data_IF_358451052487
#
_entry.id   IF_358451052487
#
_cell.length_a   1.000
_cell.length_b   1.000
_cell.length_c   1.000
_cell.angle_alpha   90.00
_cell.angle_beta   90.00
_cell.angle_gamma   90.00
#
_symmetry.space_group_name_H-M   'P 1'
#
loop_
_entity.id
_entity.type
_entity.pdbx_description
1 polymer ?
#
# COMPACT_ATOMS: atom_id res chain seq x y z
N UNK A 1 -29.87 -70.30 25.61
CA UNK A 1 -28.62 -69.55 24.53
C UNK A 1 -29.37 -67.97 25.43
N UNK A 2 -28.37 -67.47 26.31
CA UNK A 2 -27.32 -66.64 26.85
C UNK A 2 -27.69 -65.89 25.45
N UNK A 3 -27.48 -64.30 26.19
CA UNK A 3 -27.02 -63.57 27.07
C UNK A 3 -28.25 -61.83 27.31
N UNK A 4 -27.49 -61.62 28.40
CA UNK A 4 -28.09 -60.27 29.12
C UNK A 4 -27.12 -58.80 28.15
N UNK A 5 -27.44 -57.69 27.82
CA UNK A 5 -26.73 -56.42 29.19
C UNK A 5 -27.65 -55.36 28.90
N UNK A 6 -28.10 -54.93 29.84
CA UNK A 6 -28.16 -52.89 29.74
C UNK A 6 -27.27 -51.68 29.20
N UNK A 7 -27.25 -50.62 29.64
CA UNK A 7 -27.03 -49.77 29.36
C UNK A 7 -26.17 -48.82 28.08
N UNK A 8 -25.74 -47.70 27.85
CA UNK A 8 -25.62 -46.17 28.48
C UNK A 8 -26.14 -45.41 27.16
N UNK A 9 -26.82 -43.72 27.70
CA UNK A 9 -27.24 -42.93 27.02
C UNK A 9 -25.53 -41.94 26.60
N UNK A 10 -25.91 -41.46 25.76
CA UNK A 10 -24.61 -40.04 25.53
C UNK A 10 -25.39 -39.21 24.45
N UNK A 11 -26.14 -38.19 25.03
CA UNK A 11 -26.10 -37.19 24.50
C UNK A 11 -24.82 -36.39 24.95
N UNK A 12 -24.10 -35.72 23.80
CA UNK A 12 -23.01 -34.69 24.37
C UNK A 12 -22.32 -34.56 23.34
N UNK A 13 -21.91 -33.48 22.02
CA UNK A 13 -22.13 -31.97 22.05
C UNK A 13 -21.21 -31.62 20.76
N UNK A 14 -21.49 -30.55 20.26
CA UNK A 14 -21.29 -29.79 18.94
C UNK A 14 -21.69 -28.35 19.10
N UNK A 15 -21.78 -28.09 20.44
CA UNK A 15 -21.79 -26.54 21.03
C UNK A 15 -20.58 -26.11 21.56
N UNK A 16 -19.42 -26.79 21.98
CA UNK A 16 -17.98 -26.75 22.20
C UNK A 16 -17.04 -26.13 21.30
N UNK A 17 -17.19 -26.06 19.92
CA UNK A 17 -16.34 -26.19 19.21
C UNK A 17 -16.21 -24.55 18.49
N UNK A 18 -17.82 -24.00 17.99
CA UNK A 18 -18.05 -22.99 18.19
C UNK A 18 -17.37 -21.78 19.29
N UNK A 19 -17.65 -22.87 20.66
CA UNK A 19 -17.45 -21.69 21.79
C UNK A 19 -15.72 -21.62 22.41
N UNK A 20 -15.23 -22.66 21.37
CA UNK A 20 -13.63 -22.56 21.53
C UNK A 20 -12.94 -21.80 20.58
N UNK A 21 -13.54 -21.62 18.93
CA UNK A 21 -13.12 -20.75 18.36
C UNK A 21 -13.69 -19.22 18.62
N UNK A 22 -14.20 -18.99 19.54
CA UNK A 22 -14.41 -17.79 19.97
C UNK A 22 -14.35 -17.43 21.16
N UNK A 23 -13.40 -18.22 21.52
CA UNK A 23 -12.69 -17.91 22.89
C UNK A 23 -11.37 -17.26 22.64
N UNK A 24 -10.58 -18.03 21.93
CA UNK A 24 -9.10 -17.71 21.06
C UNK A 24 -9.34 -16.17 20.80
N UNK A 25 -10.16 -15.66 20.08
CA UNK A 25 -10.84 -14.52 19.18
C UNK A 25 -10.41 -13.47 20.33
N UNK A 26 -12.06 -13.79 21.33
CA UNK A 26 -12.29 -12.91 22.59
C UNK A 26 -10.96 -12.50 23.37
N UNK A 27 -9.95 -13.62 23.42
CA UNK A 27 -9.08 -13.05 24.73
C UNK A 27 -7.91 -12.51 24.44
N UNK A 28 -7.55 -11.81 22.90
CA UNK A 28 -6.91 -10.93 22.31
C UNK A 28 -7.45 -9.09 22.03
N UNK A 29 -8.56 -9.29 22.37
CA UNK A 29 -9.17 -7.77 22.24
C UNK A 29 -9.23 -7.46 20.74
N UNK A 30 -9.40 -8.24 20.06
CA UNK A 30 -9.40 -7.88 18.21
C UNK A 30 -10.39 -8.25 17.79
N UNK A 31 -11.78 -8.53 18.07
CA UNK A 31 -13.24 -8.60 17.33
C UNK A 31 -13.36 -7.03 16.79
N UNK A 32 -13.10 -6.43 17.51
CA UNK A 32 -13.66 -4.84 17.40
C UNK A 32 -12.40 -4.07 16.36
N UNK A 33 -11.62 -4.93 15.84
CA UNK A 33 -10.36 -4.37 15.04
C UNK A 33 -10.25 -5.23 13.73
N UNK A 34 -10.22 -5.96 13.58
CA UNK A 34 -10.12 -6.83 12.28
C UNK A 34 -11.34 -7.65 12.18
N UNK A 35 -12.06 -7.75 10.90
CA UNK A 35 -12.78 -8.80 10.66
C UNK A 35 -13.19 -9.15 9.15
N UNK A 36 -13.63 -9.74 8.90
CA UNK A 36 -13.80 -10.37 7.29
C UNK A 36 -15.01 -9.17 6.34
N UNK A 37 -15.09 -8.97 5.57
CA UNK A 37 -15.38 -8.29 5.06
C UNK A 37 -16.64 -9.09 3.47
N UNK A 38 -17.50 -8.41 3.09
CA UNK A 38 -18.46 -9.09 1.69
C UNK A 38 -18.00 -8.89 0.37
N UNK A 39 -16.52 -8.65 0.40
CA UNK A 39 -15.74 -8.44 -0.60
C UNK A 39 -14.61 -9.81 -0.52
N UNK A 40 -14.62 -10.46 0.29
CA UNK A 40 -13.78 -11.60 0.66
C UNK A 40 -12.14 -10.93 0.87
N UNK A 41 -12.04 -9.90 1.88
CA UNK A 41 -10.61 -9.28 2.50
C UNK A 41 -11.00 -9.77 4.04
N UNK A 42 -10.24 -9.14 4.69
CA UNK A 42 -9.69 -9.34 5.98
C UNK A 42 -9.03 -8.21 6.00
N UNK A 43 -9.94 -6.95 7.15
CA UNK A 43 -9.89 -5.46 7.20
C UNK A 43 -9.40 -5.35 8.72
N UNK A 44 -8.20 -4.73 9.14
CA UNK A 44 -7.94 -3.92 10.29
C UNK A 44 -8.69 -2.46 10.18
N UNK A 45 -9.12 -2.37 11.13
CA UNK A 45 -9.90 -0.99 11.59
C UNK A 45 -9.09 -0.19 13.00
N UNK A 46 -8.08 0.67 12.53
CA UNK A 46 -7.67 1.43 13.55
C UNK A 46 -8.18 2.61 13.74
N UNK A 47 -8.63 3.09 15.42
CA UNK A 47 -9.07 4.15 15.89
C UNK A 47 -8.65 5.79 15.38
N UNK A 48 -7.15 5.43 14.71
CA UNK A 48 -6.76 6.46 14.10
C UNK A 48 -7.13 6.89 13.01
N UNK A 49 -8.09 6.30 12.03
CA UNK A 49 -8.55 6.37 10.76
C UNK A 49 -7.74 5.62 9.93
N UNK A 50 -6.70 5.07 10.23
CA UNK A 50 -6.06 3.77 9.43
C UNK A 50 -6.74 2.44 9.31
N UNK A 51 -7.13 1.89 7.84
CA UNK A 51 -7.14 0.60 7.40
C UNK A 51 -6.44 0.25 7.27
N UNK A 52 -6.24 -1.12 6.71
CA UNK A 52 -5.34 -2.49 6.50
C UNK A 52 -6.42 -3.20 5.84
N UNK A 53 -6.51 -3.72 4.69
CA UNK A 53 -7.54 -4.17 3.88
C UNK A 53 -6.50 -5.13 3.22
N UNK A 54 -6.41 -6.89 3.66
CA UNK A 54 -5.79 -7.78 2.37
C UNK A 54 -6.53 -8.73 2.66
N UNK A 55 -5.78 -9.37 1.17
CA UNK A 55 -6.71 -10.33 0.53
C UNK A 55 -6.35 -12.02 0.85
N UNK A 56 -6.88 -13.16 0.83
CA UNK A 56 -6.37 -14.62 0.67
C UNK A 56 -5.24 -14.39 -0.18
N UNK A 57 -5.09 -14.00 -1.07
CA UNK A 57 -3.56 -14.29 -2.06
C UNK A 57 -2.47 -13.43 -1.14
N UNK A 58 -2.92 -12.32 -0.26
CA UNK A 58 -1.68 -11.29 0.71
C UNK A 58 -1.21 -10.71 0.01
N UNK A 59 -2.79 -10.31 -1.09
CA UNK A 59 -2.41 -7.95 -1.58
C UNK A 59 -2.76 -8.11 -0.04
N UNK A 60 -2.41 -6.23 -0.51
CA UNK A 60 -2.04 -5.45 0.58
C UNK A 60 -2.83 -4.52 0.42
N UNK A 61 -3.78 -3.56 0.85
CA UNK A 61 -3.94 -1.90 0.96
C UNK A 61 -4.45 -1.33 2.05
N UNK A 62 -3.65 -0.36 2.54
CA UNK A 62 -3.41 0.39 3.64
C UNK A 62 -3.86 2.04 3.59
N UNK A 63 -5.40 2.22 4.25
CA UNK A 63 -6.00 3.32 3.75
C UNK A 63 -5.77 4.28 5.15
N UNK A 64 -5.21 5.49 5.22
CA UNK A 64 -5.16 6.25 5.97
C UNK A 64 -5.95 7.85 5.55
N UNK A 65 -7.01 7.76 6.20
CA UNK A 65 -8.27 8.66 5.86
C UNK A 65 -8.05 10.08 6.27
N UNK A 66 -7.41 10.27 7.48
CA UNK A 66 -6.88 11.14 7.62
C UNK A 66 -5.85 11.96 6.74
N UNK A 67 -5.18 11.49 6.58
CA UNK A 67 -4.16 12.13 4.84
C UNK A 67 -4.76 12.18 3.88
N UNK A 68 -6.02 11.49 3.65
CA UNK A 68 -6.92 11.16 2.14
C UNK A 68 -5.80 10.31 1.15
N UNK A 69 -4.92 9.70 1.84
CA UNK A 69 -3.69 8.93 1.34
C UNK A 69 -3.98 7.10 1.58
N UNK A 70 -3.71 6.42 0.57
CA UNK A 70 -3.80 5.11 -0.01
C UNK A 70 -2.63 4.07 -0.56
N UNK A 71 -1.94 3.21 -0.04
CA UNK A 71 -1.02 1.87 -0.12
C UNK A 71 -1.71 1.31 -0.66
N UNK A 72 -0.77 0.47 -2.35
CA UNK A 72 -1.31 -1.10 -2.08
C UNK A 72 -0.09 -1.95 -2.68
N UNK A 73 -0.15 -2.95 -2.90
CA UNK A 73 0.78 -3.60 -2.86
C UNK A 73 0.20 -5.30 -3.60
N UNK A 74 0.01 -5.50 -4.42
CA UNK A 74 -0.74 -7.17 -4.92
C UNK A 74 0.56 -8.38 -4.40
N UNK A 75 -0.02 -9.27 -4.72
CA UNK A 75 0.12 -10.47 -3.66
C UNK A 75 1.88 -11.20 -4.35
N UNK A 76 1.92 -10.92 -5.52
CA UNK A 76 3.25 -10.60 -5.97
C UNK A 76 4.25 -9.88 -5.96
N UNK A 77 3.88 -8.73 -5.46
CA UNK A 77 4.80 -7.27 -5.19
C UNK A 77 5.37 -6.53 -6.34
N UNK A 78 4.74 -7.33 -7.53
CA UNK A 78 5.33 -7.06 -9.22
C UNK A 78 4.18 -5.81 -9.19
N UNK A 79 3.10 -5.45 -8.46
CA UNK A 79 2.13 -4.63 -8.85
C UNK A 79 1.66 -3.67 -7.73
N UNK A 80 2.43 -1.95 -7.53
CA UNK A 80 1.86 -1.62 -6.37
C UNK A 80 1.96 0.20 -6.71
N UNK A 81 1.33 0.79 -5.92
CA UNK A 81 0.52 2.20 -5.84
C UNK A 81 0.54 2.87 -4.90
N UNK A 82 0.79 4.16 -4.76
CA UNK A 82 0.24 4.91 -3.96
C UNK A 82 -0.54 6.82 -4.23
N UNK A 83 -1.64 6.69 -3.46
CA UNK A 83 -2.31 7.88 -3.94
C UNK A 83 -1.93 8.98 -3.00
N UNK A 84 -1.65 9.60 -3.21
CA UNK A 84 -1.48 11.46 -2.05
C UNK A 84 -2.12 12.59 -2.09
N UNK A 85 -2.45 13.51 -1.83
CA UNK A 85 -3.13 14.33 -2.28
C UNK A 85 -1.72 15.35 -3.15
N UNK A 86 -0.49 15.40 -2.63
CA UNK A 86 0.75 15.78 -2.94
C UNK A 86 1.08 15.01 -4.44
N UNK A 87 1.03 13.71 -4.70
CA UNK A 87 1.44 12.76 -5.87
C UNK A 87 0.92 11.43 -5.37
N UNK A 88 1.10 10.98 -6.68
CA UNK A 88 0.22 9.29 -6.97
C UNK A 88 1.55 8.51 -7.91
N UNK A 89 1.38 7.23 -7.33
CA UNK A 89 2.88 6.63 -7.72
C UNK A 89 1.71 5.35 -8.59
N UNK A 90 2.07 4.72 -9.53
CA UNK A 90 1.94 3.28 -10.11
C UNK A 90 2.70 2.60 -10.34
N UNK A 91 3.27 1.80 -10.28
CA UNK A 91 4.58 0.56 -10.50
C UNK A 91 3.58 -0.58 -10.82
N UNK A 92 3.55 -0.58 -12.42
CA UNK A 92 3.08 -2.03 -13.02
C UNK A 92 4.23 -2.54 -14.44
N UNK A 93 4.46 -3.66 -14.11
CA UNK A 93 5.87 -4.65 -14.94
C UNK A 93 7.13 -3.82 -14.87
N UNK A 94 7.49 -3.08 -15.83
CA UNK A 94 8.70 -2.67 -15.78
C UNK A 94 8.47 -0.64 -15.77
N UNK A 95 7.47 -0.53 -15.47
CA UNK A 95 6.80 1.19 -15.81
C UNK A 95 6.78 1.31 -14.15
N UNK A 96 6.92 2.47 -13.78
CA UNK A 96 6.22 3.09 -13.11
C UNK A 96 5.82 4.64 -13.47
N UNK A 97 4.41 4.84 -13.12
CA UNK A 97 3.98 5.89 -13.68
C UNK A 97 3.62 6.93 -12.39
N UNK A 98 4.28 8.12 -12.42
CA UNK A 98 4.27 9.61 -10.97
C UNK A 98 3.29 10.63 -11.41
N UNK A 99 2.75 10.89 -11.28
CA UNK A 99 1.92 12.59 -10.89
C UNK A 99 2.47 13.13 -9.75
N UNK A 100 2.84 14.35 -9.78
CA UNK A 100 3.29 15.25 -8.90
C UNK A 100 2.00 16.09 -8.93
N UNK A 101 1.31 16.29 -7.83
CA UNK A 101 0.09 17.03 -7.83
C UNK A 101 0.45 18.40 -7.49
N UNK A 102 0.11 19.05 -8.90
CA UNK A 102 0.51 20.87 -8.25
C UNK A 102 -1.07 21.61 -7.74
N UNK A 103 -1.33 21.10 -6.52
CA UNK A 103 -2.71 21.69 -5.76
C UNK A 103 -3.03 23.30 -6.26
N UNK A 104 -2.02 24.12 -6.48
CA UNK A 104 -2.36 25.17 -6.71
C UNK A 104 -2.75 25.75 -7.93
N UNK A 105 -1.85 25.48 -8.63
CA UNK A 105 -1.76 26.13 -10.34
C UNK A 105 -2.62 24.70 -11.41
N UNK A 106 -2.64 23.88 -10.81
CA UNK A 106 -3.24 22.48 -11.60
C UNK A 106 -2.27 22.01 -12.77
N UNK A 107 -1.34 22.76 -12.48
CA UNK A 107 0.09 22.35 -13.57
C UNK A 107 1.10 20.96 -13.10
N UNK A 108 0.18 19.88 -12.85
CA UNK A 108 0.52 18.76 -12.44
C UNK A 108 1.82 18.36 -13.10
N UNK A 109 2.63 17.62 -12.41
CA UNK A 109 4.27 17.38 -13.37
C UNK A 109 3.92 15.45 -13.64
N UNK A 110 3.73 15.22 -14.70
CA UNK A 110 3.46 13.81 -14.77
C UNK A 110 5.08 13.09 -15.35
N UNK A 111 5.52 12.00 -15.18
CA UNK A 111 6.32 11.45 -15.13
C UNK A 111 6.37 9.76 -15.75
N UNK A 112 7.32 8.81 -16.28
CA UNK A 112 7.16 7.68 -16.49
C UNK A 112 8.98 6.99 -16.17
N UNK A 113 8.56 6.23 -15.57
CA UNK A 113 10.46 5.97 -15.32
C UNK A 113 10.49 4.56 -15.99
N UNK A 114 11.00 4.01 -17.08
CA UNK A 114 11.24 2.93 -17.50
C UNK A 114 12.96 2.71 -17.08
N UNK A 115 13.37 1.20 -17.67
CA UNK A 115 14.69 0.87 -17.40
C UNK A 115 15.65 1.75 -18.48
N UNK A 116 14.80 2.50 -19.36
CA UNK A 116 15.51 3.24 -20.55
C UNK A 116 15.99 4.84 -20.83
N UNK A 117 15.17 4.74 -19.13
CA UNK A 117 15.23 6.04 -18.45
C UNK A 117 13.87 6.86 -18.00
N UNK A 118 13.64 8.31 -17.70
CA UNK A 118 12.57 9.22 -17.21
C UNK A 118 11.76 9.83 -18.21
N UNK A 119 10.75 9.96 -18.74
CA UNK A 119 10.26 10.67 -19.40
C UNK A 119 9.34 11.53 -18.59
N UNK A 120 9.14 12.92 -18.52
CA UNK A 120 8.63 13.82 -18.01
C UNK A 120 7.82 14.83 -18.60
N UNK A 121 7.38 15.78 -17.86
CA UNK A 121 6.06 17.06 -18.91
C UNK A 121 5.34 17.82 -17.74
N UNK A 122 5.13 18.74 -17.97
CA UNK A 122 3.79 19.40 -17.54
C UNK A 122 2.85 19.37 -18.18
N UNK A 123 1.52 19.39 -17.31
CA UNK A 123 0.61 19.15 -17.99
C UNK A 123 0.30 19.94 -18.84
N UNK A 124 0.81 21.29 -18.60
CA UNK A 124 -0.22 22.46 -19.94
C UNK A 124 1.19 22.50 -20.43
N UNK A 125 2.48 21.95 -20.49
CA UNK A 125 3.64 21.61 -21.47
C UNK A 125 2.96 20.95 -22.66
N UNK A 126 3.26 21.14 -24.34
CA UNK A 126 3.29 20.51 -25.11
C UNK A 126 4.40 19.90 -24.75
N UNK A 127 5.63 20.07 -24.56
CA UNK A 127 7.13 19.29 -24.42
C UNK A 127 7.06 17.97 -23.39
N UNK A 128 7.47 17.01 -24.31
CA UNK A 128 8.42 15.75 -23.13
C UNK A 128 9.23 16.09 -23.35
N UNK A 129 10.42 15.75 -21.96
CA UNK A 129 11.43 15.77 -21.29
C UNK A 129 11.63 14.26 -21.22
N UNK A 130 13.10 13.40 -22.05
CA UNK A 130 13.54 12.37 -21.66
C UNK A 130 15.30 12.89 -21.01
N UNK A 131 15.14 12.18 -19.74
CA UNK A 131 16.70 12.27 -18.99
C UNK A 131 17.19 10.87 -18.96
N UNK A 132 18.05 10.34 -19.65
CA UNK A 132 18.52 8.74 -19.66
C UNK A 132 20.19 8.69 -19.15
N UNK A 133 20.80 7.89 -19.86
CA UNK A 133 22.44 7.92 -19.77
C UNK A 133 23.20 9.10 -20.76
N UNK A 134 22.43 8.99 -21.79
CA UNK A 134 22.47 10.36 -22.98
C UNK A 134 22.73 11.62 -22.65
N UNK A 135 22.05 12.11 -21.21
CA UNK A 135 21.68 13.18 -20.46
C UNK A 135 20.26 13.86 -20.99
N UNK A 136 19.88 14.94 -21.20
CA UNK A 136 18.50 15.37 -21.63
C UNK A 136 18.25 15.86 -22.59
N UNK A 137 16.98 15.25 -22.95
CA UNK A 137 17.11 16.02 -24.31
C UNK A 137 15.11 15.71 -24.68
N UNK A 138 14.55 16.13 -25.56
CA UNK A 138 13.16 16.69 -25.83
C UNK A 138 12.84 15.29 -26.72
N UNK A 139 11.80 14.91 -26.19
CA UNK A 139 10.93 13.70 -27.62
C UNK A 139 9.70 14.57 -27.56
N UNK A 140 9.08 14.07 -28.74
CA UNK A 140 7.86 14.64 -28.74
C UNK A 140 6.56 13.46 -29.39
N UNK A 141 6.85 12.47 -28.63
CA UNK A 141 5.82 11.58 -28.43
C UNK A 141 5.60 10.89 -26.79
N UNK A 142 5.04 10.98 -26.30
CA UNK A 142 4.94 9.86 -25.21
C UNK A 142 3.65 10.08 -24.66
N UNK A 143 3.12 9.05 -24.01
CA UNK A 143 1.59 9.07 -23.68
C UNK A 143 1.72 8.82 -22.12
N UNK A 144 1.19 9.49 -20.95
CA UNK A 144 0.94 9.44 -19.59
C UNK A 144 -0.37 8.86 -19.37
N UNK A 145 -0.23 7.91 -18.20
CA UNK A 145 -1.25 7.44 -17.90
C UNK A 145 -2.00 8.50 -17.12
N UNK A 146 -3.34 8.41 -17.11
CA UNK A 146 -4.12 8.71 -16.37
C UNK A 146 -4.51 8.13 -15.30
N UNK A 147 -4.66 8.87 -14.03
CA UNK A 147 -4.54 8.60 -12.58
C UNK A 147 -5.71 9.32 -11.99
N UNK A 148 -6.84 9.35 -12.75
CA UNK A 148 -8.18 10.30 -11.80
C UNK A 148 -9.03 9.82 -11.46
N UNK A 149 -8.81 8.23 -11.04
CA UNK A 149 -9.58 7.03 -10.43
C UNK A 149 -8.87 6.09 -9.37
N UNK A 150 -9.41 5.46 -7.95
CA UNK A 150 -8.65 4.94 -7.33
C UNK A 150 -8.37 3.55 -7.99
N UNK A 151 -6.73 3.78 -8.54
CA UNK A 151 -6.51 2.75 -9.25
C UNK A 151 -5.48 1.54 -8.08
N UNK A 152 -5.86 2.23 -6.66
CA UNK A 152 -4.92 0.93 -5.24
C UNK A 152 -6.12 -0.02 -5.19
N UNK A 153 -7.42 -0.24 -5.56
CA UNK A 153 -8.28 -1.11 -5.71
C UNK A 153 -7.82 -1.93 -6.80
N UNK A 154 -7.61 -1.80 -8.29
CA UNK A 154 -6.73 -3.15 -8.77
C UNK A 154 -5.76 -3.31 -8.51
N UNK A 155 -5.12 -2.89 -7.80
CA UNK A 155 -3.37 -3.42 -7.00
C UNK A 155 -4.27 -4.31 -6.35
N UNK A 156 -5.32 -4.39 -5.01
CA UNK A 156 -5.28 -5.09 -4.29
C UNK A 156 -6.36 -6.19 -4.97
N UNK A 157 -6.88 -6.30 -5.87
CA UNK A 157 -7.69 -7.41 -6.46
C UNK A 157 -7.06 -7.80 -7.41
N UNK A 158 -5.84 -7.66 -8.25
CA UNK A 158 -5.18 -8.13 -9.37
C UNK A 158 -4.66 -9.53 -9.06
N UNK A 159 -5.39 -10.85 -9.80
CA UNK A 159 -5.01 -11.99 -9.67
C UNK A 159 -5.91 -12.25 -8.23
N UNK A 160 -6.36 -11.80 -7.82
CA UNK A 160 -6.54 -12.29 -6.36
C UNK A 160 -8.41 -13.01 -6.33
N UNK A 161 -8.09 -13.92 -5.35
CA UNK A 161 -9.73 -14.59 -4.48
C UNK A 161 -10.54 -13.33 -4.29
N UNK A 162 -11.38 -12.69 -4.30
CA UNK A 162 -12.43 -11.98 -3.87
C UNK A 162 -13.80 -12.49 -4.09
N UNK A 163 -14.61 -11.71 -3.34
CA UNK A 163 -16.14 -11.71 -3.00
C UNK A 163 -16.91 -12.66 -2.01
N UNK A 164 -17.86 -12.69 -1.64
CA UNK A 164 -18.40 -12.93 -0.84
C UNK A 164 -18.31 -14.67 -0.42
N UNK A 165 -18.41 -15.27 -1.57
CA UNK A 165 -17.95 -16.76 -1.39
C UNK A 165 -16.85 -17.36 -0.99
N UNK A 166 -15.70 -16.32 -0.89
CA UNK A 166 -14.52 -16.36 0.28
C UNK A 166 -14.71 -15.82 1.70
N UNK A 167 -15.72 -15.49 2.00
CA UNK A 167 -15.87 -15.03 3.09
C UNK A 167 -15.66 -16.01 4.54
N UNK A 168 -16.06 -17.28 3.97
CA UNK A 168 -15.79 -18.11 5.08
C UNK A 168 -13.85 -18.73 5.20
N UNK A 169 -13.63 -18.51 4.06
CA UNK A 169 -12.12 -19.02 3.87
C UNK A 169 -11.35 -17.66 4.80
N UNK A 170 -11.93 -16.96 4.79
CA UNK A 170 -11.31 -15.73 5.28
C UNK A 170 -11.41 -15.51 6.86
N UNK A 171 -12.61 -15.98 7.40
CA UNK A 171 -12.77 -16.44 8.45
C UNK A 171 -11.98 -17.35 8.80
N UNK A 172 -11.62 -18.82 8.57
CA UNK A 172 -10.94 -19.69 8.48
C UNK A 172 -9.32 -19.50 8.23
N UNK A 173 -9.25 -18.22 7.83
CA UNK A 173 -7.86 -17.63 7.91
C UNK A 173 -7.18 -16.89 8.49
N UNK A 174 -8.44 -15.96 9.14
CA UNK A 174 -7.97 -14.86 10.50
C UNK A 174 -8.50 -15.66 11.57
N UNK A 175 -9.08 -16.68 11.87
CA UNK A 175 -8.52 -17.62 13.55
C UNK A 175 -7.69 -18.07 13.35
N UNK A 176 -6.50 -18.48 12.02
CA UNK A 176 -4.93 -18.67 12.30
C UNK A 176 -4.03 -17.64 13.04
N UNK A 177 -5.19 -16.16 13.17
CA UNK A 177 -4.15 -14.92 13.46
C UNK A 177 -3.17 -14.60 14.87
N UNK A 178 -2.07 -14.88 14.89
CA UNK A 178 -1.43 -14.48 16.23
C UNK A 178 -0.82 -13.20 16.56
N UNK A 179 -1.45 -12.87 17.65
CA UNK A 179 -1.08 -11.26 18.73
C UNK A 179 -0.58 -11.59 19.15
N UNK A 180 0.72 -10.32 19.87
CA UNK A 180 1.46 -9.94 20.50
C UNK A 180 1.68 -8.62 20.96
N UNK A 181 1.20 -8.32 22.39
CA UNK A 181 1.32 -7.30 22.71
C UNK A 181 3.01 -6.98 23.32
N UNK A 182 3.64 -5.94 23.46
CA UNK A 182 4.61 -5.05 23.32
C UNK A 182 4.86 -4.17 24.10
N UNK A 183 5.91 -3.33 24.84
CA UNK A 183 6.01 -1.77 25.52
C UNK A 183 6.03 -0.59 23.87
N UNK A 184 6.24 -1.38 23.25
CA UNK A 184 6.56 -0.45 21.37
C UNK A 184 5.22 -0.63 20.60
N UNK A 185 4.57 -1.60 20.78
CA UNK A 185 2.97 -1.45 20.31
C UNK A 185 2.63 -3.12 19.78
N UNK A 186 1.20 -3.33 19.69
CA UNK A 186 0.63 -4.40 19.41
C UNK A 186 0.87 -5.11 17.66
N UNK A 187 1.27 -6.21 17.95
CA UNK A 187 1.35 -6.66 16.46
C UNK A 187 0.46 -7.42 16.42
N UNK A 188 0.29 -8.08 15.42
CA UNK A 188 -0.49 -8.95 14.32
C UNK A 188 -0.14 -9.68 13.49
N UNK A 189 -0.07 -11.02 13.34
CA UNK A 189 0.62 -11.90 11.98
C UNK A 189 0.00 -13.04 11.60
N UNK A 190 0.08 -12.89 10.79
CA UNK A 190 -0.87 -14.00 9.77
C UNK A 190 -0.03 -14.58 8.31
N UNK A 191 0.38 -15.68 8.88
CA UNK A 191 1.56 -16.15 7.98
C UNK A 191 2.56 -15.53 7.93
N UNK A 192 2.85 -14.99 6.35
CA UNK A 192 4.14 -14.23 5.96
C UNK A 192 3.76 -12.72 6.44
N UNK A 193 2.57 -12.19 6.78
CA UNK A 193 1.90 -10.88 6.98
C UNK A 193 2.33 -10.44 8.49
N UNK A 194 2.77 -9.34 8.40
CA UNK A 194 3.16 -8.88 9.90
C UNK A 194 2.11 -7.39 10.24
N UNK A 195 1.29 -6.95 10.64
CA UNK A 195 0.92 -5.76 11.07
C UNK A 195 1.50 -5.28 11.89
N UNK A 196 1.49 -3.98 12.30
CA UNK A 196 2.18 -3.35 13.85
C UNK A 196 1.66 -2.18 14.42
N UNK A 197 1.00 -2.00 15.36
CA UNK A 197 0.37 -0.65 15.98
C UNK A 197 1.28 -0.58 16.68
N UNK A 198 2.16 0.99 16.32
CA UNK A 198 3.30 1.24 17.29
C UNK A 198 2.68 2.39 18.19
N UNK A 199 3.06 2.14 19.77
CA UNK A 199 2.37 3.11 20.84
C UNK A 199 2.86 4.34 20.19
N UNK A 200 3.88 5.06 19.86
CA UNK A 200 4.16 6.29 19.70
C UNK A 200 3.41 6.75 18.49
N UNK A 201 2.86 7.82 18.53
CA UNK A 201 2.43 8.21 17.10
C UNK A 201 1.34 7.70 16.53
N UNK A 202 1.13 6.52 16.94
CA UNK A 202 -0.05 5.64 16.05
C UNK A 202 0.41 5.36 14.69
N UNK A 203 1.70 4.91 14.46
CA UNK A 203 2.09 4.56 13.00
C UNK A 203 1.65 3.27 13.00
N UNK A 204 1.12 2.68 11.94
CA UNK A 204 0.95 1.84 11.29
C UNK A 204 1.79 0.96 10.33
N UNK A 205 2.20 -0.32 10.64
CA UNK A 205 3.01 -0.75 9.77
C UNK A 205 3.03 -2.09 9.37
N UNK A 206 3.19 -2.13 7.79
CA UNK A 206 2.30 -3.46 7.09
C UNK A 206 3.68 -4.23 6.62
N UNK A 207 4.35 -5.34 6.82
CA UNK A 207 5.35 -6.11 6.29
C UNK A 207 4.67 -7.11 5.81
N UNK A 208 5.46 -7.23 4.86
CA UNK A 208 4.67 -8.75 3.96
C UNK A 208 6.78 -9.35 4.13
N UNK A 209 6.76 -10.72 4.69
CA UNK A 209 8.05 -11.16 5.34
C UNK A 209 8.18 -12.16 3.39
N UNK A 210 9.35 -12.33 3.44
CA UNK A 210 9.77 -13.50 2.74
C UNK A 210 10.05 -13.30 1.17
N UNK A 211 9.33 -13.83 0.39
CA UNK A 211 9.62 -13.45 -1.57
C UNK A 211 8.27 -12.51 -2.09
N UNK A 212 8.90 -11.33 -2.30
CA UNK A 212 8.48 -10.25 -2.62
C UNK A 212 7.94 -9.57 -1.70
N UNK A 213 9.08 -9.48 -0.68
CA UNK A 213 8.88 -8.64 0.57
C UNK A 213 8.48 -7.06 0.52
N UNK A 214 7.64 -6.36 1.19
CA UNK A 214 7.21 -5.35 1.02
C UNK A 214 7.17 -4.68 2.74
N UNK A 215 7.02 -3.23 2.47
CA UNK A 215 6.80 -2.36 3.92
C UNK A 215 6.22 -1.32 3.58
N UNK A 216 4.64 -1.25 3.76
CA UNK A 216 3.88 0.12 4.25
C UNK A 216 3.94 0.73 5.23
N UNK A 217 4.62 2.16 5.42
CA UNK A 217 4.16 2.34 6.82
C UNK A 217 3.21 3.77 6.44
N UNK A 218 2.42 3.63 7.23
CA UNK A 218 1.06 4.86 7.32
C UNK A 218 1.10 6.04 9.15
N UNK A 219 1.32 6.98 8.75
CA UNK A 219 0.97 7.93 9.94
C UNK A 219 -0.39 8.57 10.15
N UNK A 220 -0.71 8.63 10.72
CA UNK A 220 -2.74 9.63 11.01
C UNK A 220 -1.60 10.94 11.21
N UNK A 221 -1.02 10.98 12.37
CA UNK A 221 -0.54 12.32 12.89
C UNK A 221 0.43 13.12 12.43
N UNK A 222 1.20 12.28 11.23
CA UNK A 222 2.01 13.11 10.74
C UNK A 222 1.59 12.97 9.32
N UNK A 223 0.53 13.10 8.93
CA UNK A 223 -0.01 12.79 7.41
C UNK A 223 1.04 12.11 6.72
N UNK A 224 1.60 10.88 6.53
CA UNK A 224 3.08 10.34 5.75
C UNK A 224 2.06 8.86 5.55
N UNK A 225 2.37 8.39 4.38
CA UNK A 225 2.42 7.38 3.54
C UNK A 225 3.63 6.77 2.83
N UNK A 226 4.64 5.30 2.90
CA UNK A 226 5.22 5.04 2.83
C UNK A 226 5.41 3.89 2.46
N UNK A 227 5.75 3.41 0.66
CA UNK A 227 6.06 2.18 0.22
C UNK A 227 7.11 1.95 0.04
N UNK A 228 7.96 0.58 0.56
CA UNK A 228 8.99 0.18 0.20
C UNK A 228 8.78 -1.92 -0.30
N UNK A 229 9.73 -1.44 -1.16
CA UNK A 229 9.96 -2.60 -1.87
C UNK A 229 10.91 -2.74 -2.54
N UNK A 230 11.59 -4.11 -2.99
CA UNK A 230 12.48 -4.79 -3.99
C UNK A 230 11.94 -3.88 -5.21
N UNK A 231 11.11 -3.73 -6.04
CA UNK A 231 11.17 -2.91 -7.47
C UNK A 231 10.48 -1.41 -6.95
N UNK A 232 9.86 -0.55 -6.00
CA UNK A 232 9.89 0.84 -6.35
C UNK A 232 10.22 1.07 -4.46
N UNK A 233 10.57 2.48 -4.02
CA UNK A 233 10.20 3.07 -2.70
C UNK A 233 9.68 4.64 -3.37
N UNK A 234 8.38 4.65 -2.41
CA UNK A 234 7.69 5.73 -2.92
C UNK A 234 7.47 6.44 -0.99
N UNK A 235 7.60 7.37 -0.48
CA UNK A 235 7.38 8.17 0.53
C UNK A 235 6.37 9.74 0.05
N UNK A 236 5.38 9.60 0.76
CA UNK A 236 4.80 11.03 0.65
C UNK A 236 4.00 11.18 2.08
N UNK A 237 4.04 12.61 2.18
CA UNK A 237 3.53 13.79 3.77
C UNK A 237 3.27 14.71 3.43
N UNK A 238 2.18 15.38 4.27
CA UNK A 238 1.96 16.20 4.71
C UNK A 238 3.03 16.99 5.89
N UNK A 239 4.02 16.43 5.84
CA UNK A 239 4.57 17.07 7.39
C UNK A 239 4.93 18.21 7.19
N UNK A 240 6.25 18.79 8.01
CA UNK A 240 6.93 20.45 7.80
C UNK A 240 7.27 20.78 6.32
N UNK A 241 7.72 19.66 5.23
CA UNK A 241 8.00 19.63 4.25
C UNK A 241 6.85 19.02 3.27
N UNK A 242 5.85 19.70 2.37
CA UNK A 242 5.19 18.63 2.06
C UNK A 242 6.07 18.42 0.87
N UNK A 243 6.56 16.93 0.49
CA UNK A 243 7.02 16.12 -0.37
C UNK A 243 6.83 14.94 -0.82
N UNK A 244 7.00 14.64 -2.02
CA UNK A 244 6.67 13.04 -2.86
C UNK A 244 7.74 13.07 -3.76
N UNK A 245 8.35 11.54 -3.34
CA UNK A 245 9.70 10.87 -3.52
C UNK A 245 9.31 9.88 -3.99
N UNK A 246 9.77 9.19 -5.17
CA UNK A 246 9.70 7.68 -5.49
C UNK A 246 11.24 7.67 -6.15
N UNK A 247 11.69 6.26 -5.64
CA UNK A 247 12.63 6.18 -6.57
C UNK A 247 12.68 4.45 -7.13
N UNK A 248 12.97 3.87 -7.98
CA UNK A 248 13.20 2.53 -8.46
C UNK A 248 15.02 2.78 -8.93
N UNK A 249 15.38 1.51 -8.68
CA UNK A 249 16.79 1.42 -8.72
C UNK A 249 18.06 2.81 -8.74
N UNK A 250 18.26 3.25 -10.37
CA UNK A 250 19.00 4.35 -10.48
C UNK A 250 18.09 6.00 -10.36
N UNK A 251 16.86 5.56 -10.85
CA UNK A 251 15.92 6.54 -11.12
C UNK A 251 15.27 7.41 -9.63
N UNK A 252 15.29 8.42 -10.04
CA UNK A 252 14.70 8.93 -8.62
C UNK A 252 13.69 10.19 -9.10
N UNK A 253 12.74 10.62 -8.67
CA UNK A 253 11.94 11.69 -8.50
C UNK A 253 11.44 12.40 -6.96
N UNK A 254 11.51 13.69 -7.42
CA UNK A 254 11.23 14.92 -5.80
C UNK A 254 10.41 15.67 -6.33
N UNK A 255 9.81 15.37 -5.75
CA UNK A 255 8.36 16.70 -5.51
C UNK A 255 8.57 17.41 -4.60
N UNK A 256 9.10 18.81 -4.33
CA UNK A 256 8.81 19.38 -2.92
C UNK A 256 7.71 20.43 -3.88
N UNK A 257 6.67 20.53 -3.30
CA UNK A 257 5.54 21.25 -3.32
C UNK A 257 5.55 22.60 -3.82
N UNK A 258 5.20 23.25 -4.38
CA UNK A 258 5.65 24.84 -4.49
C UNK A 258 7.16 25.11 -5.20
N UNK A 259 8.11 24.13 -4.72
CA UNK A 259 9.45 24.24 -5.41
C UNK A 259 10.13 24.01 -6.35
N UNK A 260 10.13 22.64 -6.57
CA UNK A 260 10.84 22.10 -7.57
C UNK A 260 9.81 20.68 -7.77
N UNK A 261 10.15 19.94 -8.90
CA UNK A 261 10.12 18.70 -9.79
C UNK A 261 11.45 18.30 -9.96
N UNK A 262 11.95 17.52 -9.56
CA UNK A 262 13.41 16.95 -10.15
C UNK A 262 13.23 15.55 -10.34
N UNK A 263 13.45 15.18 -11.52
CA UNK A 263 14.25 14.03 -12.16
C UNK A 263 15.60 13.92 -11.74
N UNK A 264 16.01 12.45 -11.71
CA UNK A 264 17.29 12.12 -12.00
C UNK A 264 17.16 10.50 -12.54
N UNK A 265 18.16 9.97 -13.38
CA UNK A 265 18.80 8.96 -14.03
C UNK A 265 20.09 8.73 -13.80
N UNK A 266 20.57 8.20 -13.13
CA UNK A 266 22.04 7.79 -12.57
C UNK A 266 22.89 8.90 -12.23
N UNK A 267 23.55 10.01 -12.93
CA UNK A 267 24.29 11.12 -12.89
C UNK A 267 23.50 11.87 -13.23
N UNK A 268 22.69 12.30 -14.64
CA UNK A 268 22.27 13.61 -14.81
C UNK A 268 20.52 13.27 -14.02
N UNK A 269 20.29 15.05 -14.43
CA UNK A 269 19.63 15.27 -13.22
C UNK A 269 18.93 16.99 -14.13
N UNK A 270 17.50 17.12 -13.86
CA UNK A 270 16.94 18.33 -14.37
C UNK A 270 15.76 18.36 -13.94
N UNK A 271 14.51 18.98 -13.86
CA UNK A 271 13.06 19.01 -14.00
C UNK A 271 12.53 20.08 -13.91
N UNK A 272 11.43 20.68 -13.46
CA UNK A 272 10.83 21.80 -13.45
C UNK A 272 11.53 22.77 -12.03
N UNK A 273 11.34 23.97 -11.87
CA UNK A 273 11.56 25.01 -10.79
C UNK A 273 10.17 25.69 -10.61
N UNK A 274 9.96 26.53 -9.78
CA UNK A 274 8.69 27.21 -9.03
C UNK A 274 8.21 27.86 -10.30
N UNK A 275 8.81 28.16 -10.91
CA UNK A 275 8.19 28.69 -12.31
C UNK A 275 7.44 27.96 -13.49
N UNK A 276 7.65 26.71 -13.20
CA UNK A 276 7.19 25.74 -14.21
C UNK A 276 8.34 25.92 -15.20
N UNK A 277 10.01 26.19 -15.11
CA UNK A 277 10.48 26.61 -16.37
C UNK A 277 11.36 24.58 -16.36
N UNK A 278 12.07 24.70 -17.57
CA UNK A 278 13.15 23.47 -16.86
C UNK A 278 14.42 23.74 -16.80
N UNK A 279 15.02 23.41 -14.95
CA UNK A 279 16.12 23.63 -14.57
C UNK A 279 16.44 22.52 -14.69
N UNK A 280 18.08 22.87 -14.63
CA UNK A 280 19.31 21.69 -13.97
C UNK A 280 19.63 22.52 -12.20
N UNK A 281 19.58 21.23 -11.36
CA UNK A 281 20.02 21.45 -10.33
C UNK A 281 21.34 20.68 -9.79
#
# INVERSE_FOLDING_TARGET
MTFSTDFFDSSFTSTTDRSEKDAKLKDCGCDDIVKTTIQGTISFRFKCGIHVDFTLDGSVRVVNQMANAVAAVNAYGNISAIMHPVGFMYKKDDTVYVQANDIHEGNHKLAKIRSSGIHFKAVNSPLVYLVDEAGVRTNFSENFMDMDYDFTLDVLYNDCRHGEMYMDECDDLLSEMRSSLSLSGTQWKIFDLVIIQENVHGLIRVIKEGQNSFEIRASATAGTINLYSNEVDCTASHGSNHHFFVKRNKSRIHFEVMKKFMVRFGGYHTGFNEHNEISFF
#
